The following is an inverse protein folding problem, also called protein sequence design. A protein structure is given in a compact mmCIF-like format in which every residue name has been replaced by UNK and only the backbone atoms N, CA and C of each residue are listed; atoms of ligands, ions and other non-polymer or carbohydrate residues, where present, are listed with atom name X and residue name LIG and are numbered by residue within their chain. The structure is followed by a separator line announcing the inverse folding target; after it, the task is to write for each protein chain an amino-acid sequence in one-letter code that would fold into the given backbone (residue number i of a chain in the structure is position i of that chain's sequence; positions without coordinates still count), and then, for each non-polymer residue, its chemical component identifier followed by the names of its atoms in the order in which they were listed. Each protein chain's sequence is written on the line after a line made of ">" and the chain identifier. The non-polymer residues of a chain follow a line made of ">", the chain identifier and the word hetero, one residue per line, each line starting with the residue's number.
data_IF_825616584084
#
_entry.id   IF_825616584084
#
_cell.length_a   1.000
_cell.length_b   1.000
_cell.length_c   1.000
_cell.angle_alpha   90.00
_cell.angle_beta   90.00
_cell.angle_gamma   90.00
#
_symmetry.space_group_name_H-M   'P 1'
#
loop_
_entity.id
_entity.type
_entity.pdbx_description
1 polymer ?
#
# COMPACT_ATOMS: atom_id res chain seq x y z
N UNK A 1 8.86 -14.23 10.42
CA UNK A 1 7.98 -13.87 8.91
C UNK A 1 9.44 -12.40 8.46
N UNK A 2 9.20 -12.24 7.38
CA UNK A 2 10.31 -11.67 6.93
C UNK A 2 9.47 -9.86 5.85
N UNK A 3 8.19 -9.40 6.53
CA UNK A 3 7.65 -8.28 5.99
C UNK A 3 8.10 -7.07 5.98
N UNK A 4 8.99 -6.89 7.43
CA UNK A 4 9.77 -5.64 7.83
C UNK A 4 10.66 -5.48 6.91
N UNK A 5 11.53 -6.42 6.59
CA UNK A 5 12.87 -6.41 5.80
C UNK A 5 12.44 -5.81 3.88
N UNK A 6 11.19 -6.69 3.63
CA UNK A 6 10.88 -6.13 2.66
C UNK A 6 10.33 -5.06 2.25
N UNK A 7 9.38 -4.62 3.40
CA UNK A 7 9.31 -2.73 3.71
C UNK A 7 10.62 -1.72 3.31
N UNK A 8 11.90 -1.65 4.52
CA UNK A 8 12.89 -1.30 4.56
C UNK A 8 13.43 -1.11 3.11
N UNK A 9 14.06 -2.79 2.95
CA UNK A 9 14.41 -2.55 1.54
C UNK A 9 13.67 -1.76 0.60
N UNK A 10 12.29 -2.14 0.14
CA UNK A 10 11.23 -1.00 -0.84
C UNK A 10 11.86 0.36 -0.81
N UNK A 11 11.96 0.47 0.85
CA UNK A 11 11.98 2.09 0.99
C UNK A 11 13.34 2.68 0.73
N UNK A 12 14.75 1.94 1.10
CA UNK A 12 15.70 2.03 0.50
C UNK A 12 16.12 2.24 -0.77
N UNK A 13 15.36 1.07 -1.56
CA UNK A 13 15.14 1.29 -3.15
C UNK A 13 15.23 2.45 -3.58
N UNK A 14 13.66 2.95 -3.41
CA UNK A 14 12.87 4.39 -3.56
C UNK A 14 13.67 5.53 -2.92
N UNK A 15 14.35 5.50 -2.28
CA UNK A 15 15.00 6.84 -1.83
C UNK A 15 16.27 6.83 -2.45
N UNK A 16 16.81 5.60 -3.56
CA UNK A 16 18.04 5.43 -3.97
C UNK A 16 17.58 5.47 -5.90
N UNK A 17 16.06 6.25 -5.71
CA UNK A 17 15.61 6.26 -7.18
C UNK A 17 15.46 5.02 -7.80
N UNK A 18 15.97 3.66 -7.13
CA UNK A 18 15.44 2.42 -8.14
C UNK A 18 14.21 2.42 -7.92
N UNK A 19 13.43 2.39 -8.67
CA UNK A 19 12.05 2.34 -8.57
C UNK A 19 11.94 0.83 -8.68
N UNK A 20 12.24 0.21 -9.90
CA UNK A 20 11.87 -1.09 -10.44
C UNK A 20 12.43 -1.87 -9.03
N UNK A 21 13.65 -1.74 -8.62
CA UNK A 21 13.76 -2.96 -7.65
C UNK A 21 13.13 -2.97 -5.92
N UNK A 22 12.76 -1.31 -5.94
CA UNK A 22 11.55 -1.04 -4.96
C UNK A 22 10.47 -1.57 -4.74
N UNK A 23 9.68 -1.75 -6.14
CA UNK A 23 8.16 -2.08 -6.91
C UNK A 23 8.11 -3.84 -6.63
N UNK A 24 9.59 -4.83 -6.80
CA UNK A 24 9.96 -5.68 -7.04
C UNK A 24 9.61 -6.46 -5.53
N UNK A 25 10.24 -5.32 -4.71
CA UNK A 25 10.21 -6.05 -2.77
C UNK A 25 8.95 -6.27 -2.58
N UNK A 26 8.29 -4.74 -2.94
CA UNK A 26 6.80 -4.70 -2.59
C UNK A 26 5.97 -5.56 -2.83
N UNK A 27 5.70 -5.83 -3.83
CA UNK A 27 5.51 -7.30 -4.54
C UNK A 27 5.43 -8.37 -4.01
N UNK A 28 6.92 -9.08 -3.86
CA UNK A 28 7.33 -9.90 -2.76
C UNK A 28 6.89 -9.90 -1.46
N UNK A 29 6.97 -8.33 -1.15
CA UNK A 29 6.54 -8.66 0.36
C UNK A 29 4.99 -9.03 0.19
N UNK A 30 3.99 -8.97 -0.16
CA UNK A 30 2.46 -9.18 -0.64
C UNK A 30 2.35 -10.66 -0.43
N UNK A 31 3.33 -11.15 -1.94
CA UNK A 31 3.31 -12.41 -2.44
C UNK A 31 3.63 -13.58 -1.55
N UNK A 32 4.54 -13.35 -0.45
CA UNK A 32 4.89 -14.34 0.31
C UNK A 32 4.31 -14.62 1.80
N UNK A 33 2.86 -13.30 1.89
CA UNK A 33 2.21 -13.96 2.59
C UNK A 33 0.46 -13.79 1.81
N UNK A 34 0.88 -13.52 0.95
CA UNK A 34 -1.26 -13.32 0.07
C UNK A 34 -1.79 -12.35 0.52
N UNK A 35 -2.61 -12.02 -0.39
CA UNK A 35 -3.04 -10.58 -0.55
C UNK A 35 -4.56 -10.56 0.84
N UNK A 36 -4.89 -11.88 1.34
CA UNK A 36 -5.66 -12.81 2.49
C UNK A 36 -5.23 -12.52 4.13
N UNK A 37 -3.54 -11.94 3.89
CA UNK A 37 -3.16 -11.75 5.06
C UNK A 37 -3.62 -11.00 6.56
N UNK A 38 -3.58 -11.83 7.32
CA UNK A 38 -4.21 -11.17 8.47
C UNK A 38 -3.70 -11.78 9.98
N UNK A 39 -2.43 -11.49 10.16
CA UNK A 39 -1.49 -11.78 11.08
C UNK A 39 -1.92 -10.43 12.09
N UNK A 40 -2.20 -10.29 13.18
CA UNK A 40 -2.23 -8.99 13.97
C UNK A 40 -1.05 -8.44 14.21
N UNK A 41 0.27 -9.23 14.30
CA UNK A 41 1.44 -8.77 15.15
C UNK A 41 1.96 -8.16 13.77
N UNK A 42 1.78 -8.26 12.50
CA UNK A 42 2.51 -8.16 11.41
C UNK A 42 1.50 -7.28 10.27
N UNK A 43 -0.26 -6.89 11.08
CA UNK A 43 -0.57 -6.66 10.29
C UNK A 43 -0.42 -4.97 9.25
N UNK A 44 0.06 -4.23 10.34
CA UNK A 44 0.73 -2.62 10.34
C UNK A 44 1.71 -2.26 9.50
N UNK A 45 2.38 -3.80 9.28
CA UNK A 45 3.50 -3.87 8.68
C UNK A 45 2.98 -3.82 6.92
N UNK A 46 1.85 -5.14 6.81
CA UNK A 46 1.15 -5.14 5.50
C UNK A 46 0.17 -4.03 5.06
N UNK A 47 0.02 -3.47 5.76
CA UNK A 47 -1.25 -2.45 5.23
C UNK A 47 0.22 -1.88 4.67
N UNK A 48 1.40 -0.98 5.27
CA UNK A 48 2.31 0.13 4.85
C UNK A 48 2.61 -0.97 3.39
N UNK A 49 3.38 -1.91 3.35
CA UNK A 49 3.03 -2.41 2.09
C UNK A 49 2.68 -2.35 1.29
N UNK A 50 1.32 -2.83 1.10
CA UNK A 50 -0.24 -2.46 0.14
C UNK A 50 -0.16 -0.70 -0.11
N UNK A 51 0.39 0.31 1.16
CA UNK A 51 0.05 1.31 0.58
C UNK A 51 0.89 1.96 -0.06
N UNK A 52 1.91 1.59 0.21
CA UNK A 52 3.78 1.99 -0.66
C UNK A 52 3.62 1.46 -2.46
N UNK A 53 3.17 0.26 -2.33
CA UNK A 53 2.58 -0.18 -3.98
C UNK A 53 1.32 0.49 -4.64
N UNK A 54 0.65 1.01 -3.52
CA UNK A 54 -0.43 1.31 -4.19
C UNK A 54 -0.07 2.67 -4.74
N UNK A 55 0.41 3.39 -3.87
CA UNK A 55 0.83 4.85 -4.25
C UNK A 55 2.13 4.93 -5.46
N UNK A 56 2.62 3.59 -5.34
CA UNK A 56 3.72 3.60 -6.50
C UNK A 56 2.96 4.07 -7.75
N UNK A 57 1.48 2.93 -8.01
CA UNK A 57 0.85 2.80 -9.15
C UNK A 57 0.30 3.61 -9.62
N UNK A 58 -0.23 4.64 -8.28
CA UNK A 58 -1.09 5.87 -8.83
C UNK A 58 0.25 7.01 -9.52
N UNK A 59 1.15 7.26 -8.63
CA UNK A 59 2.24 8.32 -9.00
C UNK A 59 3.15 7.60 -9.95
N UNK A 60 3.56 6.94 -9.80
CA UNK A 60 4.46 6.24 -11.01
C UNK A 60 4.38 5.55 -11.86
N UNK A 61 3.22 4.47 -12.05
CA UNK A 61 3.18 3.80 -13.67
C UNK A 61 2.39 4.44 -14.05
N UNK A 62 1.21 5.17 -13.51
CA UNK A 62 -0.88 4.98 -13.65
C UNK A 62 -1.28 4.37 -13.99
N UNK A 63 -1.33 3.03 -12.66
CA UNK A 63 -1.72 1.91 -13.03
C UNK A 63 -2.94 1.71 -12.39
N UNK A 64 -3.97 2.14 -12.95
CA UNK A 64 -5.21 2.81 -11.64
C UNK A 64 -5.98 1.52 -11.30
N UNK A 65 -6.24 0.24 -12.63
CA UNK A 65 -6.59 -0.86 -11.92
C UNK A 65 -5.96 -1.59 -10.69
N UNK A 66 -4.45 -1.79 -10.94
CA UNK A 66 -3.81 -2.12 -9.95
C UNK A 66 -3.66 -1.20 -8.36
N UNK A 67 -3.61 0.06 -8.30
CA UNK A 67 -3.95 0.68 -7.28
C UNK A 67 -5.21 0.23 -6.51
N UNK A 68 -6.48 0.47 -7.49
CA UNK A 68 -7.89 0.39 -6.72
C UNK A 68 -8.05 -1.22 -6.41
N UNK A 69 -7.28 -2.37 -6.94
CA UNK A 69 -7.58 -3.69 -6.73
C UNK A 69 -6.52 -3.51 -5.41
N UNK A 70 -5.51 -2.87 -4.78
CA UNK A 70 -4.64 -2.88 -4.02
C UNK A 70 -5.64 -2.18 -3.10
N UNK A 71 -6.09 -0.87 -2.67
CA UNK A 71 -6.76 -0.34 -1.96
C UNK A 71 -8.29 -0.58 -1.51
N UNK A 72 -8.91 -1.58 -2.59
CA UNK A 72 -10.28 -2.38 -2.21
C UNK A 72 -9.96 -3.24 -1.11
N UNK A 73 -8.80 -4.70 -1.44
CA UNK A 73 -8.33 -5.31 -0.66
C UNK A 73 -8.28 -4.37 0.95
N UNK A 74 -7.82 -3.70 1.04
CA UNK A 74 -7.55 -3.25 2.26
C UNK A 74 -9.39 -2.03 2.84
N UNK A 75 -9.91 -1.77 1.98
CA UNK A 75 -11.01 -1.11 2.15
C UNK A 75 -12.46 -1.46 3.95
N UNK A 76 -12.05 -3.04 3.72
CA UNK A 76 -12.81 -3.49 4.88
C UNK A 76 -12.20 -4.00 5.92
N UNK A 77 -10.71 -3.92 6.20
CA UNK A 77 -9.61 -4.03 6.93
C UNK A 77 -9.09 -3.03 7.92
N UNK A 78 -9.43 -2.19 6.94
CA UNK A 78 -8.86 -0.68 7.43
C UNK A 78 -9.66 -0.64 8.53
N UNK A 79 -10.01 -0.48 9.95
CA UNK A 79 -11.09 0.21 10.32
C UNK A 79 -11.72 1.98 10.52
N UNK A 80 -12.20 2.12 9.65
CA UNK A 80 -12.86 3.57 9.07
C UNK A 80 -12.88 4.56 10.02
N UNK A 81 -12.01 4.05 10.91
CA UNK A 81 -12.16 4.67 12.18
C UNK A 81 -10.48 5.32 12.06
N UNK A 82 -10.12 6.48 12.19
CA UNK A 82 -8.78 7.34 12.07
C UNK A 82 -8.23 6.80 13.23
N UNK A 83 -8.58 6.59 14.22
CA UNK A 83 -7.72 7.09 15.58
C UNK A 83 -6.96 5.49 15.42
N UNK A 84 -8.09 4.33 15.19
CA UNK A 84 -6.96 3.06 14.51
C UNK A 84 -5.61 2.33 13.67
N UNK A 85 -6.20 3.45 13.27
CA UNK A 85 -4.51 3.53 11.82
C UNK A 85 -3.46 4.60 12.80
N UNK A 86 -2.69 3.41 13.41
CA UNK A 86 -1.82 3.56 14.03
C UNK A 86 -0.90 4.96 13.69
N UNK A 87 -1.12 6.07 13.62
CA UNK A 87 -0.03 7.18 13.52
C UNK A 87 -0.62 7.84 12.38
N UNK A 88 -0.66 9.06 12.63
CA UNK A 88 -1.08 10.47 11.76
C UNK A 88 -0.86 10.33 10.90
N UNK A 89 0.76 10.09 10.06
CA UNK A 89 1.25 9.88 8.77
C UNK A 89 0.45 8.46 8.18
N UNK A 90 0.04 7.60 8.78
CA UNK A 90 -0.64 6.81 7.52
C UNK A 90 -1.64 6.99 7.68
N UNK A 91 -2.63 7.71 8.48
CA UNK A 91 -4.33 8.46 8.14
C UNK A 91 -3.94 9.44 6.92
N UNK A 92 -2.74 10.26 6.71
CA UNK A 92 -2.79 11.26 5.90
C UNK A 92 -2.63 10.78 4.47
N UNK A 93 -2.05 9.20 4.56
CA UNK A 93 -1.35 8.94 3.14
C UNK A 93 -2.96 8.08 2.88
N UNK A 94 -3.39 7.33 3.52
CA UNK A 94 -4.81 6.83 3.48
C UNK A 94 -5.74 7.65 2.66
N UNK A 95 -6.00 8.59 3.31
CA UNK A 95 -6.68 9.79 2.93
C UNK A 95 -6.56 10.31 1.69
N UNK A 96 -5.28 10.60 1.41
CA UNK A 96 -4.74 10.82 0.23
C UNK A 96 -5.03 10.08 -1.31
N UNK A 97 -4.86 8.77 -0.98
CA UNK A 97 -4.80 7.42 -1.75
C UNK A 97 -6.08 7.10 -2.26
N UNK A 98 -7.13 7.44 -0.86
CA UNK A 98 -8.44 6.85 -1.60
C UNK A 98 -9.07 8.34 -2.04
N UNK A 99 -8.69 9.50 -1.87
CA UNK A 99 -9.34 10.89 -2.50
C UNK A 99 -8.60 10.40 -3.67
N UNK A 100 -7.17 9.88 -4.31
CA UNK A 100 -6.97 9.64 -5.84
C UNK A 100 -8.10 8.93 -6.40
N UNK A 101 -7.97 7.71 -5.40
CA UNK A 101 -8.98 6.28 -5.81
C UNK A 101 -10.49 6.81 -6.18
N UNK A 102 -11.23 7.76 -5.35
CA UNK A 102 -12.49 8.49 -5.74
C UNK A 102 -12.56 9.16 -7.15
N UNK A 103 -11.67 9.81 -7.55
CA UNK A 103 -11.18 10.39 -8.57
C UNK A 103 -11.44 9.70 -9.77
N UNK A 104 -10.42 8.37 -9.43
CA UNK A 104 -10.48 7.93 -10.90
C UNK A 104 -11.56 6.85 -10.71
N UNK A 105 -12.30 6.53 -10.10
CA UNK A 105 -13.58 5.67 -10.12
C UNK A 105 -14.58 6.69 -10.89
N UNK A 106 -14.32 8.22 -10.81
CA UNK A 106 -15.57 9.01 -11.12
C UNK A 106 -14.86 9.35 -12.75
N UNK A 107 -14.15 9.13 -12.98
CA UNK A 107 -13.60 9.40 -14.52
C UNK A 107 -13.37 7.85 -14.97
N UNK A 108 -13.80 7.31 -14.52
CA UNK A 108 -13.66 5.71 -15.36
C UNK A 108 -15.09 5.65 -15.74
N UNK A 109 -16.38 6.33 -14.86
CA UNK A 109 -17.63 6.14 -14.98
C UNK A 109 -18.21 6.42 -15.75
#
# INVERSE_FOLDING_TARGET
>A
MKLNYYLLRAKQFKNKGNLSQSQKLLKAGIDAVGIDFDDRKYQLTFFDLILELAEFYIHQRVDSKKAIFLLKSLENRIPLNMKEISGIKRGIRWNLLMSDYFDMIVKNS
#
